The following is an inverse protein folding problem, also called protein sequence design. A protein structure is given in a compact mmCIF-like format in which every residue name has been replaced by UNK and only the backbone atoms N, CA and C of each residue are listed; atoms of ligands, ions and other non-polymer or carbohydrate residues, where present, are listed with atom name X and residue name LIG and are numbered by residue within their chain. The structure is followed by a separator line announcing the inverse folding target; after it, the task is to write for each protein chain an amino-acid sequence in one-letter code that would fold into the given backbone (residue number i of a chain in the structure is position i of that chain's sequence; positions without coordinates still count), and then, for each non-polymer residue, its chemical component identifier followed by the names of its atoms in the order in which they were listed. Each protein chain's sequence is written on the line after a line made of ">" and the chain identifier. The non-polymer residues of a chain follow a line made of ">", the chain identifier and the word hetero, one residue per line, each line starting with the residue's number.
data_IF_511076190273
#
_entry.id   IF_511076190273
#
_cell.length_a   1.000
_cell.length_b   1.000
_cell.length_c   1.000
_cell.angle_alpha   90.00
_cell.angle_beta   90.00
_cell.angle_gamma   90.00
#
_symmetry.space_group_name_H-M   'P 1'
#
loop_
_entity.id
_entity.type
_entity.pdbx_description
1 polymer ?
#
# COMPACT_ATOMS: atom_id res chain seq x y z
N UNK A 1 10.91 -12.10 28.88
CA UNK A 1 9.84 -12.38 28.22
C UNK A 1 9.81 -11.86 27.15
N UNK A 2 10.27 -12.33 25.75
CA UNK A 2 10.35 -12.50 24.35
C UNK A 2 9.42 -11.81 23.44
N UNK A 3 8.91 -10.79 23.19
CA UNK A 3 7.82 -10.96 22.73
C UNK A 3 7.82 -11.17 20.66
N UNK A 4 7.47 -12.23 20.67
CA UNK A 4 7.59 -13.00 19.62
C UNK A 4 6.72 -12.08 18.51
N UNK A 5 6.96 -11.75 17.48
CA UNK A 5 6.90 -10.97 16.15
C UNK A 5 6.31 -12.07 15.46
N UNK A 6 4.79 -12.10 15.47
CA UNK A 6 3.70 -13.01 13.79
C UNK A 6 4.79 -12.03 12.26
N UNK A 7 5.44 -12.84 11.75
CA UNK A 7 5.95 -12.50 10.25
C UNK A 7 4.56 -12.42 10.21
N UNK A 8 4.08 -11.64 9.50
CA UNK A 8 2.83 -11.90 8.55
C UNK A 8 3.28 -12.25 7.44
N UNK A 9 2.86 -13.41 6.23
CA UNK A 9 3.34 -13.77 5.26
C UNK A 9 2.91 -13.16 3.93
N UNK A 10 3.36 -12.35 4.00
CA UNK A 10 3.33 -11.40 2.71
C UNK A 10 3.88 -12.28 1.79
N UNK A 11 3.09 -12.40 0.13
CA UNK A 11 3.71 -12.96 -0.47
C UNK A 11 3.88 -12.24 -1.99
N UNK A 12 5.31 -11.54 -1.41
CA UNK A 12 5.99 -10.36 -2.32
C UNK A 12 6.23 -11.04 -3.93
N UNK A 13 6.07 -12.27 -3.93
CA UNK A 13 6.48 -13.02 -5.26
C UNK A 13 5.33 -12.60 -6.34
N UNK A 14 4.21 -12.17 -5.70
CA UNK A 14 3.05 -12.04 -6.78
C UNK A 14 2.35 -10.71 -6.75
N UNK A 15 3.73 -9.64 -6.04
CA UNK A 15 3.00 -7.92 -5.95
C UNK A 15 4.07 -7.72 -7.34
N UNK A 16 4.98 -7.91 -7.77
CA UNK A 16 5.98 -8.04 -8.78
C UNK A 16 5.07 -7.36 -9.95
N UNK A 17 4.36 -8.35 -10.44
CA UNK A 17 3.61 -8.31 -11.60
C UNK A 17 2.14 -7.38 -11.86
N UNK A 18 2.10 -6.55 -10.58
CA UNK A 18 0.78 -5.78 -10.77
C UNK A 18 1.58 -4.26 -10.86
N UNK A 19 2.52 -3.94 -10.78
CA UNK A 19 3.25 -2.66 -11.10
C UNK A 19 2.77 -2.01 -12.80
N UNK A 20 1.65 -0.79 -12.77
CA UNK A 20 1.15 -0.82 -14.07
C UNK A 20 2.88 0.22 -14.81
N UNK A 21 2.59 -0.59 -16.15
CA UNK A 21 3.58 -0.36 -17.26
C UNK A 21 3.89 1.27 -16.89
N UNK A 22 3.59 2.14 -16.98
CA UNK A 22 3.85 3.35 -16.87
C UNK A 22 4.06 4.02 -15.26
N UNK A 23 4.02 3.09 -14.46
CA UNK A 23 4.94 3.48 -13.75
C UNK A 23 6.36 3.47 -13.13
N UNK A 24 7.11 2.55 -14.28
CA UNK A 24 8.53 2.43 -14.04
C UNK A 24 9.72 3.61 -14.32
N UNK A 25 8.51 4.68 -14.57
CA UNK A 25 9.38 5.49 -15.01
C UNK A 25 9.01 6.79 -14.53
N UNK A 26 8.53 7.27 -12.94
CA UNK A 26 8.01 8.81 -12.66
C UNK A 26 8.61 8.41 -11.50
N UNK A 27 9.61 9.12 -10.72
CA UNK A 27 10.06 8.90 -9.23
C UNK A 27 8.85 9.50 -8.21
N UNK A 28 7.92 9.22 -8.41
CA UNK A 28 6.64 9.66 -7.25
C UNK A 28 6.05 8.17 -6.71
N UNK A 29 6.27 8.13 -5.14
CA UNK A 29 5.49 6.88 -4.54
C UNK A 29 4.26 6.34 -5.52
N UNK A 30 4.09 4.97 -4.94
CA UNK A 30 3.19 4.10 -6.70
C UNK A 30 2.14 3.12 -5.40
N UNK A 31 0.97 3.08 -5.57
CA UNK A 31 0.26 2.74 -4.74
C UNK A 31 0.57 0.82 -5.44
N UNK A 32 0.31 0.03 -4.91
CA UNK A 32 0.23 -2.02 -5.14
C UNK A 32 -0.70 -2.51 -4.51
N UNK A 33 -1.61 -3.15 -5.22
CA UNK A 33 -2.52 -4.47 -4.01
C UNK A 33 -1.23 -5.39 -3.79
N UNK A 34 -0.94 -5.92 -2.72
CA UNK A 34 -0.50 -7.25 -1.99
C UNK A 34 -1.23 -7.81 -2.03
N UNK A 35 -1.80 -9.12 -2.42
CA UNK A 35 -2.43 -10.38 -2.13
C UNK A 35 -1.97 -10.49 -0.70
N UNK A 36 -2.91 -10.79 0.95
CA UNK A 36 -2.90 -11.00 1.98
C UNK A 36 -3.65 -12.07 2.13
N UNK A 37 -3.41 -13.44 1.50
CA UNK A 37 -3.87 -14.80 1.92
C UNK A 37 -4.22 -15.06 3.34
N UNK A 38 -3.97 -14.61 4.56
CA UNK A 38 -4.59 -14.85 5.71
C UNK A 38 -5.39 -13.94 6.16
N UNK A 39 -5.75 -12.50 5.64
CA UNK A 39 -6.64 -12.00 6.30
C UNK A 39 -8.10 -11.63 5.11
N UNK A 40 -7.88 -12.64 4.08
CA UNK A 40 -9.27 -12.59 3.36
C UNK A 40 -9.29 -11.43 2.50
N UNK A 41 -8.78 -10.14 2.63
CA UNK A 41 -8.38 -8.62 1.90
C UNK A 41 -7.14 -8.45 1.50
N UNK A 42 -7.06 -7.87 0.14
CA UNK A 42 -5.84 -7.29 0.19
C UNK A 42 -5.01 -6.00 0.74
N UNK A 43 -3.56 -6.16 1.08
CA UNK A 43 -3.11 -4.85 1.79
C UNK A 43 -2.62 -4.31 0.62
N UNK A 44 -2.60 -2.90 1.18
CA UNK A 44 -2.33 -1.86 -0.02
C UNK A 44 -0.52 -1.59 0.57
N UNK A 45 0.26 -1.53 -0.75
CA UNK A 45 1.99 -1.10 -0.51
C UNK A 45 1.97 0.26 -0.87
N UNK A 46 3.06 1.27 -0.57
CA UNK A 46 3.51 2.58 -0.99
C UNK A 46 4.72 1.94 -1.48
N UNK A 47 5.18 2.05 -2.61
CA UNK A 47 6.39 1.84 -2.75
C UNK A 47 7.54 3.37 -3.61
N UNK A 48 8.19 3.30 -2.75
CA UNK A 48 9.13 4.45 -2.79
C UNK A 48 10.45 4.38 -2.98
N UNK A 49 10.91 4.95 -4.19
CA UNK A 49 12.71 5.02 -4.06
C UNK A 49 13.52 4.98 -3.15
N UNK A 50 15.06 4.47 -2.78
CA UNK A 50 15.63 4.39 -1.93
C UNK A 50 16.25 5.57 -2.07
N UNK A 51 16.51 6.29 -0.98
CA UNK A 51 17.15 7.85 -0.62
C UNK A 51 16.52 8.52 -0.84
N UNK A 52 15.19 8.52 -0.57
CA UNK A 52 14.03 9.28 -0.21
C UNK A 52 13.11 8.73 0.90
N UNK A 53 12.73 10.27 1.54
CA UNK A 53 12.59 9.98 3.01
C UNK A 53 10.84 9.17 2.50
N UNK A 54 10.55 8.38 3.58
CA UNK A 54 9.27 7.65 3.39
C UNK A 54 8.55 8.48 3.16
N UNK A 55 7.26 8.84 2.50
CA UNK A 55 5.94 9.28 2.07
C UNK A 55 5.07 9.60 3.20
N UNK A 56 4.85 10.73 3.39
CA UNK A 56 3.31 10.93 4.79
C UNK A 56 2.28 10.01 3.95
N UNK A 57 1.62 9.16 4.48
CA UNK A 57 0.26 8.68 4.11
C UNK A 57 -0.60 9.31 4.73
N UNK A 58 -1.77 9.64 3.34
CA UNK A 58 -3.43 10.38 4.51
C UNK A 58 -4.24 9.18 3.88
N UNK A 59 -4.96 8.49 4.17
CA UNK A 59 -6.14 8.06 3.46
C UNK A 59 -8.03 9.44 3.66
N UNK A 60 -8.30 10.06 2.48
CA UNK A 60 -9.15 10.81 2.42
C UNK A 60 -10.68 9.73 2.27
N UNK A 61 -11.11 9.49 2.44
CA UNK A 61 -12.91 9.15 2.28
C UNK A 61 -13.23 10.21 0.92
N UNK A 62 -13.61 9.83 0.14
CA UNK A 62 -14.23 10.55 -1.60
C UNK A 62 -15.76 10.53 -1.29
N UNK A 63 -16.11 9.18 -0.94
CA UNK A 63 -17.96 8.79 -1.35
C UNK A 63 -17.92 7.62 -0.64
N UNK A 64 -18.14 8.01 0.55
CA UNK A 64 -18.94 6.89 1.46
C UNK A 64 -18.19 5.39 1.37
N UNK A 65 -18.01 4.73 1.20
CA UNK A 65 -17.02 3.32 1.42
C UNK A 65 -16.14 3.58 0.12
N UNK A 66 -15.64 4.07 -0.89
CA UNK A 66 -14.86 4.70 -1.19
C UNK A 66 -13.27 5.42 -0.86
N UNK A 67 -12.76 5.44 -0.52
CA UNK A 67 -10.95 6.07 0.29
C UNK A 67 -10.19 6.07 -1.01
N UNK A 68 -9.75 7.12 -1.03
CA UNK A 68 -8.08 7.30 -1.57
C UNK A 68 -7.20 7.32 -0.54
N UNK A 69 -5.96 6.43 -0.99
CA UNK A 69 -4.57 6.54 -0.04
C UNK A 69 -3.87 7.49 -1.25
N UNK A 70 -2.95 8.80 -0.32
CA UNK A 70 -2.64 9.78 -0.90
C UNK A 70 -0.41 9.31 -0.45
N UNK A 71 0.18 9.31 -1.13
CA UNK A 71 1.51 9.36 -0.79
C UNK A 71 2.28 11.24 -0.47
N UNK A 72 2.92 11.36 0.39
CA UNK A 72 2.49 13.42 0.42
C UNK A 72 1.97 14.21 -0.73
N UNK A 73 -0.07 13.50 -0.60
CA UNK A 73 -0.66 13.83 -0.94
C UNK A 73 -0.95 13.78 -2.34
N UNK A 74 -0.10 12.95 -3.09
CA UNK A 74 -0.90 12.71 -4.41
C UNK A 74 -1.12 11.05 -4.45
N UNK A 75 -2.19 10.84 -5.10
CA UNK A 75 -3.25 9.55 -5.17
C UNK A 75 -2.65 8.41 -5.72
N UNK A 76 -2.12 7.79 -5.06
CA UNK A 76 -1.69 6.15 -5.12
C UNK A 76 -2.58 5.24 -5.15
N UNK A 77 -3.91 5.01 -4.18
CA UNK A 77 -4.66 4.21 -4.58
C UNK A 77 -5.64 4.64 -4.29
N UNK A 78 -7.17 4.07 -4.90
CA UNK A 78 -8.43 3.87 -4.82
C UNK A 78 -9.42 2.72 -4.20
N UNK A 79 -9.61 2.88 -3.12
CA UNK A 79 -9.64 1.31 -2.67
C UNK A 79 -11.90 1.94 -2.10
N UNK A 80 -12.61 0.92 -3.26
CA UNK A 80 -13.84 0.83 -2.45
C UNK A 80 -14.39 -0.55 -1.98
N UNK A 81 -14.27 -0.08 -0.42
CA UNK A 81 -15.06 -1.57 -0.22
C UNK A 81 -16.79 -1.76 0.66
N UNK A 82 -17.15 -2.59 -0.36
CA UNK A 82 -18.62 -3.21 -0.26
C UNK A 82 -18.77 -3.22 1.38
N UNK A 83 -18.12 -4.08 2.17
CA UNK A 83 -18.10 -4.43 3.58
C UNK A 83 -17.20 -4.14 4.50
N UNK A 84 -17.23 -3.55 5.37
CA UNK A 84 -15.41 -3.83 6.48
C UNK A 84 -15.31 -1.76 6.42
N UNK A 85 -14.72 -2.25 7.56
CA UNK A 85 -13.96 -0.59 8.15
C UNK A 85 -13.38 -0.08 6.86
N UNK A 86 -13.36 1.25 6.74
CA UNK A 86 -12.33 2.30 6.02
C UNK A 86 -10.66 1.72 6.15
N UNK A 87 -9.97 1.91 5.04
CA UNK A 87 -8.83 1.48 5.08
C UNK A 87 -7.86 2.46 6.40
N UNK A 88 -6.99 1.94 7.23
CA UNK A 88 -6.61 2.64 8.26
C UNK A 88 -4.82 2.85 7.30
N UNK A 89 -4.38 4.17 8.24
CA UNK A 89 -2.97 4.41 7.75
C UNK A 89 -1.96 3.22 8.19
N UNK A 90 -1.69 2.72 9.01
CA UNK A 90 -0.90 1.65 9.86
C UNK A 90 -1.43 0.11 8.93
N UNK A 91 -2.10 0.14 8.31
CA UNK A 91 -1.96 -0.89 7.24
C UNK A 91 -1.53 -0.89 6.13
N UNK A 92 -1.33 0.34 5.71
CA UNK A 92 -0.30 0.67 4.74
C UNK A 92 0.70 0.48 4.87
N UNK A 93 1.73 -0.37 3.48
CA UNK A 93 2.66 -0.81 4.02
C UNK A 93 3.91 0.34 3.01
N UNK A 94 4.82 0.55 3.79
CA UNK A 94 5.70 1.08 2.92
C UNK A 94 6.80 0.54 2.45
N UNK A 95 7.00 0.43 1.30
CA UNK A 95 8.23 -0.36 0.64
C UNK A 95 9.36 0.41 -0.04
N UNK A 96 10.94 0.39 -0.20
CA UNK A 96 11.48 0.92 -0.47
C UNK A 96 11.77 0.09 -1.41
N UNK A 97 12.25 0.64 -2.72
CA UNK A 97 12.70 -0.03 -3.95
C UNK A 97 13.53 0.32 -4.38
N UNK A 98 14.91 -0.50 -4.60
CA UNK A 98 16.16 -0.15 -5.31
C UNK A 98 16.11 -0.20 -6.66
N UNK A 99 16.13 0.55 -7.19
CA UNK A 99 16.54 0.95 -9.30
C UNK A 99 17.55 0.07 -9.80
#
# INVERSE_FOLDING_TARGET
>A
MSKTMTHRHLCWDSAANMMPVAAATEPCPQGVLVPNTQQNHDQIAVVYDKGNPPPEITIKEVSGTVHTVLADGVAVAVVARATGPAPRVDEVLLVERSL
#
